data_IF_063701168632
#
_entry.id   IF_063701168632
#
_cell.length_a   1.000
_cell.length_b   1.000
_cell.length_c   1.000
_cell.angle_alpha   90.00
_cell.angle_beta   90.00
_cell.angle_gamma   90.00
#
_symmetry.space_group_name_H-M   'P 1'
#
loop_
_entity.id
_entity.type
_entity.pdbx_description
1 polymer ?
#
# COMPACT_ATOMS: atom_id res chain seq x y z
N UNK A 1 -22.98 -0.21 11.39
CA UNK A 1 -22.00 -1.61 12.09
C UNK A 1 -22.51 -2.69 10.80
N UNK A 2 -23.61 -3.20 10.31
CA UNK A 2 -23.98 -3.76 10.10
C UNK A 2 -23.30 -3.49 8.54
N UNK A 3 -23.90 -2.30 7.97
CA UNK A 3 -23.42 -1.76 6.82
C UNK A 3 -21.45 -1.74 6.58
N UNK A 4 -20.85 -1.43 7.16
CA UNK A 4 -19.55 -1.63 7.64
C UNK A 4 -18.58 -2.76 7.19
N UNK A 5 -19.53 -3.84 7.93
CA UNK A 5 -19.03 -4.97 7.98
C UNK A 5 -19.32 -5.89 6.40
N UNK A 6 -20.73 -5.24 5.73
CA UNK A 6 -21.09 -5.90 5.05
C UNK A 6 -20.04 -5.04 3.87
N UNK A 7 -19.40 -3.60 3.98
CA UNK A 7 -18.05 -3.82 2.84
C UNK A 7 -17.02 -4.36 3.41
N UNK A 8 -16.55 -4.36 4.25
CA UNK A 8 -15.71 -5.35 5.02
C UNK A 8 -15.95 -7.04 4.00
N UNK A 9 -16.58 -7.74 4.09
CA UNK A 9 -17.34 -8.47 3.91
C UNK A 9 -17.08 -8.62 1.60
N UNK A 10 -17.47 -7.65 1.56
CA UNK A 10 -17.64 -7.35 -0.02
C UNK A 10 -16.03 -6.92 -0.07
N UNK A 11 -15.16 -8.01 -0.20
CA UNK A 11 -13.68 -7.82 0.35
C UNK A 11 -13.28 -7.48 -1.22
N UNK A 12 -13.36 -8.08 -2.22
CA UNK A 12 -13.15 -7.50 -3.72
C UNK A 12 -13.71 -6.27 -3.74
N UNK A 13 -14.65 -5.59 -3.61
CA UNK A 13 -14.35 -4.01 -3.55
C UNK A 13 -13.75 -3.27 -2.68
N UNK A 14 -13.65 -3.84 -1.51
CA UNK A 14 -12.43 -2.59 -0.47
C UNK A 14 -10.86 -2.73 -0.99
N UNK A 15 -10.49 -3.84 -1.33
CA UNK A 15 -9.57 -4.32 -1.60
C UNK A 15 -9.00 -3.91 -3.03
N UNK A 16 -10.47 -3.83 -4.07
CA UNK A 16 -10.04 -3.11 -5.22
C UNK A 16 -10.08 -1.67 -5.57
N UNK A 17 -10.31 -0.86 -4.38
CA UNK A 17 -10.71 0.67 -3.94
C UNK A 17 -8.92 0.87 -3.19
N UNK A 18 -8.30 0.17 -2.87
CA UNK A 18 -7.03 0.07 -1.87
C UNK A 18 -6.36 0.01 -3.11
N UNK A 19 -6.33 -1.59 -3.94
CA UNK A 19 -5.50 -1.67 -4.54
C UNK A 19 -5.42 -0.32 -5.88
N UNK A 20 -6.49 0.10 -6.36
CA UNK A 20 -6.61 1.19 -7.01
C UNK A 20 -5.77 2.33 -7.00
N UNK A 21 -5.86 3.14 -5.72
CA UNK A 21 -5.73 4.31 -5.62
C UNK A 21 -4.26 4.30 -4.27
N UNK A 22 -3.67 3.21 -4.60
CA UNK A 22 -2.58 2.96 -3.15
C UNK A 22 -1.37 4.28 -3.53
N UNK A 23 -1.15 4.55 -5.16
CA UNK A 23 -0.59 5.85 -5.21
C UNK A 23 -0.95 7.28 -5.31
N UNK A 24 -1.73 7.44 -4.73
CA UNK A 24 -2.76 8.51 -4.27
C UNK A 24 -2.27 8.70 -2.59
N UNK A 25 -2.54 10.15 -2.20
CA UNK A 25 -2.09 10.29 -0.85
C UNK A 25 -3.82 9.70 -0.20
N UNK A 26 -3.99 7.82 -0.21
CA UNK A 26 -4.54 7.47 0.49
C UNK A 26 -4.52 6.79 2.04
N UNK A 27 -4.94 7.45 2.79
CA UNK A 27 -5.10 7.45 4.04
C UNK A 27 -5.82 6.92 4.98
N UNK A 28 -5.43 6.82 6.19
CA UNK A 28 -6.41 5.91 7.20
C UNK A 28 -7.43 6.90 7.21
N UNK A 29 -7.55 7.93 7.29
CA UNK A 29 -8.35 8.88 7.13
C UNK A 29 -9.20 9.54 6.26
N UNK A 30 -8.72 9.45 5.38
CA UNK A 30 -9.53 9.21 3.66
C UNK A 30 -10.50 8.14 3.80
N UNK A 31 -10.14 6.26 3.79
CA UNK A 31 -11.16 5.57 3.51
C UNK A 31 -11.78 5.35 4.61
N UNK A 32 -11.92 6.07 5.95
CA UNK A 32 -12.81 6.18 6.97
C UNK A 32 -13.83 7.36 6.85
N UNK A 33 -13.56 8.18 6.54
CA UNK A 33 -14.25 9.10 5.58
C UNK A 33 -14.98 8.57 4.70
N UNK A 34 -14.47 8.25 4.02
CA UNK A 34 -15.47 7.49 2.52
C UNK A 34 -16.48 6.09 2.97
N UNK A 35 -15.98 5.70 4.20
CA UNK A 35 -17.04 4.64 5.12
C UNK A 35 -17.76 5.22 5.95
N UNK A 36 -17.83 6.26 6.43
CA UNK A 36 -18.64 7.21 7.53
C UNK A 36 -18.56 6.73 8.60
N UNK A 37 -16.64 6.52 9.10
CA UNK A 37 -17.24 6.07 10.57
C UNK A 37 -15.56 6.19 10.92
N UNK A 38 -15.05 6.01 12.77
CA UNK A 38 -14.08 6.65 12.93
C UNK A 38 -12.47 6.22 12.23
N UNK A 39 -11.55 6.60 11.95
CA UNK A 39 -10.37 5.90 11.50
C UNK A 39 -10.00 4.55 12.62
N UNK A 40 -10.31 4.72 13.83
CA UNK A 40 -9.86 3.84 14.58
C UNK A 40 -10.35 2.52 14.68
N UNK A 41 -12.28 2.92 14.55
CA UNK A 41 -12.91 1.87 14.08
C UNK A 41 -12.39 0.92 12.78
N UNK A 42 -12.48 1.64 12.08
CA UNK A 42 -12.33 1.15 10.52
C UNK A 42 -11.24 0.54 10.57
N UNK A 43 -9.83 1.01 11.18
CA UNK A 43 -8.77 -0.07 11.10
C UNK A 43 -8.92 -1.29 12.40
N UNK A 44 -9.88 -1.02 13.84
CA UNK A 44 -10.07 -2.30 13.74
C UNK A 44 -10.85 -3.49 13.03
N UNK A 45 -11.61 -3.15 12.10
CA UNK A 45 -12.62 -3.50 11.81
C UNK A 45 -11.85 -4.21 10.65
N UNK A 46 -10.95 -3.55 9.75
CA UNK A 46 -9.85 -3.67 8.76
C UNK A 46 -9.10 -5.39 9.44
N UNK A 47 -8.53 -5.13 10.64
CA UNK A 47 -7.65 -6.23 11.02
C UNK A 47 -8.36 -7.36 11.47
N UNK A 48 -9.60 -7.14 12.09
CA UNK A 48 -10.42 -7.84 12.49
C UNK A 48 -10.73 -8.90 11.08
N UNK A 49 -11.42 -8.69 9.64
CA UNK A 49 -11.66 -9.18 8.63
C UNK A 49 -10.47 -9.76 7.78
N UNK A 50 -9.04 -8.95 8.02
CA UNK A 50 -8.15 -9.32 6.83
C UNK A 50 -6.89 -10.27 8.11
N UNK A 51 -7.03 -9.98 9.18
CA UNK A 51 -5.73 -10.29 10.07
C UNK A 51 -4.42 -9.57 10.16
N UNK A 52 -4.56 -8.82 9.23
CA UNK A 52 -3.63 -7.67 9.11
C UNK A 52 -4.18 -5.82 9.30
N UNK A 53 -2.75 -5.63 9.76
CA UNK A 53 -3.24 -3.73 10.11
C UNK A 53 -3.20 -3.40 8.66
N UNK A 54 -3.95 -1.84 8.37
CA UNK A 54 -4.64 -1.44 7.32
C UNK A 54 -2.91 -0.86 6.82
N UNK A 55 -2.57 -0.47 7.65
CA UNK A 55 -1.23 0.63 7.51
C UNK A 55 -0.34 -0.34 6.79
N UNK A 56 -0.21 -1.79 7.01
CA UNK A 56 0.66 -2.30 6.91
C UNK A 56 0.62 -3.30 5.43
N UNK A 57 -1.07 -3.05 5.62
CA UNK A 57 -1.56 -3.63 4.03
C UNK A 57 -1.05 -2.80 2.92
N UNK A 58 -1.14 -1.93 2.94
CA UNK A 58 -1.32 -0.78 2.00
C UNK A 58 0.43 -0.29 1.69
N UNK A 59 1.24 -0.53 2.79
CA UNK A 59 2.54 -1.04 2.36
C UNK A 59 3.43 -1.51 1.59
N UNK A 60 2.69 -3.21 2.13
CA UNK A 60 2.64 -4.26 1.11
C UNK A 60 2.41 -4.08 -0.18
N UNK A 61 1.27 -3.61 -0.45
CA UNK A 61 0.56 -3.18 -1.91
C UNK A 61 2.04 -2.02 -2.54
N UNK A 62 2.22 -0.93 -1.81
CA UNK A 62 3.38 -0.54 -2.88
C UNK A 62 4.34 -0.66 -2.49
N UNK A 63 4.76 -1.63 -1.57
CA UNK A 63 6.18 -1.84 -2.18
C UNK A 63 5.79 -3.28 -3.39
N UNK A 64 4.84 -4.16 -3.24
CA UNK A 64 4.52 -4.97 -4.56
C UNK A 64 4.86 -4.39 -6.13
N UNK A 65 4.30 -2.93 -5.91
CA UNK A 65 4.15 -2.32 -6.79
C UNK A 65 5.44 -1.66 -7.44
N UNK A 66 6.13 -1.65 -6.35
CA UNK A 66 7.57 -1.23 -6.63
C UNK A 66 8.72 -2.00 -7.15
N UNK A 67 8.49 -3.28 -6.50
CA UNK A 67 9.23 -4.76 -6.92
C UNK A 67 8.45 -4.68 -8.81
N UNK A 68 7.86 -4.54 -9.09
CA UNK A 68 7.52 -4.38 -10.79
C UNK A 68 8.23 -3.53 -11.19
N UNK A 69 8.18 -2.51 -10.71
CA UNK A 69 8.46 -1.63 -11.85
C UNK A 69 9.83 -1.38 -11.80
N UNK A 70 10.49 -2.17 -10.53
CA UNK A 70 12.17 -1.76 -10.57
C UNK A 70 12.56 -3.22 -11.21
N UNK A 71 11.51 -4.73 -11.35
CA UNK A 71 12.05 -5.22 -12.56
C UNK A 71 11.49 -5.20 -13.79
N UNK A 72 10.97 -4.25 -14.24
CA UNK A 72 10.19 -4.35 -15.15
C UNK A 72 10.11 -3.00 -16.19
N UNK A 73 10.69 -2.31 -15.62
CA UNK A 73 11.01 -0.91 -16.48
C UNK A 73 12.27 0.00 -15.52
N UNK A 74 12.61 0.98 -16.84
CA UNK A 74 14.31 1.95 -16.41
C UNK A 74 13.51 3.14 -15.86
N UNK A 75 11.95 3.30 -15.22
CA UNK A 75 12.32 4.41 -14.56
C UNK A 75 12.85 4.38 -12.90
N UNK A 76 12.79 5.75 -12.56
CA UNK A 76 13.75 6.39 -11.89
C UNK A 76 13.54 6.20 -10.77
N UNK A 77 14.32 6.10 -9.93
CA UNK A 77 14.21 5.90 -8.21
C UNK A 77 12.92 6.14 -7.50
N UNK A 78 13.31 8.39 -7.82
CA UNK A 78 12.49 9.04 -7.92
C UNK A 78 10.87 9.07 -8.32
N UNK A 79 10.84 8.89 -9.61
CA UNK A 79 9.62 8.09 -10.29
C UNK A 79 8.79 7.10 -9.40
N UNK A 80 9.59 5.88 -9.21
CA UNK A 80 9.11 4.95 -8.51
C UNK A 80 8.47 5.11 -7.36
N UNK A 81 9.42 5.68 -6.35
CA UNK A 81 8.54 6.44 -5.19
C UNK A 81 7.56 6.96 -5.43
N UNK A 82 7.44 8.17 -6.45
CA UNK A 82 5.66 8.65 -6.47
C UNK A 82 4.96 8.15 -6.73
N UNK A 83 5.34 6.90 -7.91
CA UNK A 83 3.86 6.33 -8.68
C UNK A 83 3.57 5.26 -7.74
N UNK A 84 4.57 4.90 -6.54
CA UNK A 84 3.86 4.07 -5.66
C UNK A 84 3.36 4.35 -3.84
N UNK A 85 2.89 6.13 -4.39
CA UNK A 85 2.91 6.85 -3.57
C UNK A 85 3.67 7.32 -1.98
N UNK A 86 4.54 7.40 -2.17
CA UNK A 86 5.72 7.90 -1.15
C UNK A 86 6.48 9.42 -1.96
N UNK A 87 6.51 10.15 -1.04
CA UNK A 87 6.98 11.99 -1.53
C UNK A 87 8.50 11.74 -1.32
N UNK A 88 9.00 10.84 -0.37
CA UNK A 88 10.22 10.70 0.47
C UNK A 88 11.25 9.47 -0.39
N UNK A 89 12.33 9.80 -1.20
CA UNK A 89 12.84 8.77 -1.65
C UNK A 89 13.35 8.04 -0.94
N UNK A 90 14.00 8.88 0.36
CA UNK A 90 14.83 8.25 1.11
C UNK A 90 14.15 6.99 2.82
N UNK A 91 13.29 7.57 2.47
CA UNK A 91 12.21 6.83 3.68
C UNK A 91 11.02 5.68 2.79
N UNK A 92 11.28 5.64 1.29
CA UNK A 92 10.77 4.36 0.54
C UNK A 92 12.00 3.50 0.44
N UNK A 93 12.93 3.91 0.40
CA UNK A 93 14.42 3.39 0.05
C UNK A 93 14.47 2.50 1.70
N UNK A 94 14.28 2.96 2.99
CA UNK A 94 14.23 2.46 3.75
C UNK A 94 13.32 1.57 4.14
N UNK A 95 11.62 2.07 3.87
CA UNK A 95 10.35 1.21 4.06
C UNK A 95 10.93 -0.41 3.18
N UNK A 96 11.14 0.09 1.86
CA UNK A 96 11.69 -1.18 0.83
C UNK A 96 12.48 -2.21 1.70
N UNK A 97 13.42 -1.63 2.43
CA UNK A 97 14.55 -2.58 2.54
C UNK A 97 13.90 -3.43 4.09
N UNK A 98 13.57 -2.75 4.67
CA UNK A 98 12.88 -3.33 5.63
C UNK A 98 11.51 -4.30 5.42
N UNK A 99 11.08 -4.47 4.22
CA UNK A 99 9.90 -5.05 4.41
C UNK A 99 10.41 -6.49 3.25
N UNK A 100 11.73 -5.80 2.38
CA UNK A 100 11.93 -6.94 1.69
C UNK A 100 13.32 -7.62 1.84
N UNK A 101 13.85 -7.12 3.09
CA UNK A 101 15.48 -7.19 3.15
C UNK A 101 16.85 -6.74 2.14
N UNK A 102 16.81 -5.81 0.62
CA UNK A 102 17.35 -5.40 0.22
C UNK A 102 16.84 -3.77 -0.30
N UNK A 103 17.72 -3.27 -0.83
CA UNK A 103 17.46 -1.74 -1.01
C UNK A 103 16.87 -1.74 -2.42
N UNK A 104 15.81 -0.67 -2.87
CA UNK A 104 15.48 -0.84 -4.15
C UNK A 104 16.36 -1.06 -5.30
N UNK A 105 17.50 -0.28 -5.37
CA UNK A 105 19.32 -0.14 -6.03
C UNK A 105 19.32 -2.02 -6.17
N UNK A 106 19.58 -2.62 -5.03
CA UNK A 106 19.87 -3.65 -4.97
C UNK A 106 18.91 -5.11 -5.75
N UNK A 107 17.91 -4.29 -5.41
CA UNK A 107 16.78 -5.39 -6.18
C UNK A 107 16.71 -5.18 -7.41
N UNK A 108 16.95 -3.89 -8.09
CA UNK A 108 17.06 -3.89 -9.14
C UNK A 108 17.88 -4.52 -10.34
N UNK A 109 19.02 -4.42 -9.14
CA UNK A 109 20.20 -5.10 -10.14
C UNK A 109 20.26 -6.64 -10.19
N UNK A 110 19.45 -6.99 -9.30
CA UNK A 110 19.16 -8.46 -9.71
C UNK A 110 18.20 -8.70 -10.71
N UNK A 111 16.98 -8.40 -11.02
CA UNK A 111 15.99 -8.81 -11.15
C UNK A 111 15.63 -7.64 -12.35
N UNK A 112 16.47 -6.74 -12.56
CA UNK A 112 15.90 -5.83 -13.63
C UNK A 112 16.76 -6.54 -15.31
N UNK A 113 16.00 -6.95 -16.19
CA UNK A 113 16.54 -7.44 -17.53
C UNK A 113 16.94 -6.36 -18.45
#
# INVERSE_FOLDING_TARGET
MLRIKRLLCKRDRNISDIDANYGKDLSLDDISRKFDISPYYFSKLFKNKTGVNFIDYLTGIRIERAKELLADTDASMKEICSEVGYSDPNYFSRIFKKVTGVTPTEYKEVTHK
#
